data_IF_058116807343
#
_entry.id   IF_058116807343
#
_cell.length_a   1.000
_cell.length_b   1.000
_cell.length_c   1.000
_cell.angle_alpha   90.00
_cell.angle_beta   90.00
_cell.angle_gamma   90.00
#
_symmetry.space_group_name_H-M   'P 1'
#
loop_
_entity.id
_entity.type
_entity.pdbx_description
1 polymer ?
#
# COMPACT_ATOMS: atom_id res chain seq x y z
N UNK A 1 -3.10 22.13 -11.33
CA UNK A 1 -4.47 21.05 -10.22
C UNK A 1 -3.83 19.81 -11.26
N UNK A 2 -3.65 18.28 -10.82
CA UNK A 2 -3.67 17.37 -11.24
C UNK A 2 -5.01 16.42 -10.92
N UNK A 3 -5.79 16.15 -12.21
CA UNK A 3 -6.57 15.39 -11.97
C UNK A 3 -7.01 14.24 -10.60
N UNK A 4 -7.86 14.21 -9.98
CA UNK A 4 -8.02 13.51 -9.16
C UNK A 4 -7.69 11.31 -9.24
N UNK A 5 -7.06 10.90 -8.82
CA UNK A 5 -6.98 9.66 -8.91
C UNK A 5 -7.66 8.60 -8.41
N UNK A 6 -8.27 7.68 -8.72
CA UNK A 6 -9.49 6.96 -8.32
C UNK A 6 -9.25 5.31 -8.57
N UNK A 7 -9.38 4.64 -7.48
CA UNK A 7 -9.18 3.07 -7.30
C UNK A 7 -10.02 2.46 -8.31
N UNK A 8 -9.67 1.64 -8.79
CA UNK A 8 -10.55 0.22 -9.45
C UNK A 8 -11.73 0.12 -9.04
N UNK A 9 -12.10 0.25 -7.64
CA UNK A 9 -13.33 0.08 -7.11
C UNK A 9 -13.78 0.88 -6.51
N UNK A 10 -13.45 2.55 -7.42
CA UNK A 10 -14.05 3.45 -7.18
C UNK A 10 -15.53 3.76 -7.07
N UNK A 11 -16.29 3.43 -7.96
CA UNK A 11 -17.74 3.39 -8.25
C UNK A 11 -18.47 1.85 -7.31
N UNK A 12 -17.91 1.29 -7.08
CA UNK A 12 -18.38 0.45 -5.23
C UNK A 12 -18.25 1.10 -4.47
N UNK A 13 -17.22 1.94 -3.90
CA UNK A 13 -17.47 2.80 -2.87
C UNK A 13 -18.51 3.72 -2.44
N UNK A 14 -18.22 4.47 -3.61
CA UNK A 14 -19.77 5.40 -3.95
C UNK A 14 -21.33 4.47 -3.95
N UNK A 15 -21.58 3.66 -4.13
CA UNK A 15 -22.09 3.00 -4.04
C UNK A 15 -22.83 1.78 -2.75
N UNK A 16 -21.48 1.63 -2.25
CA UNK A 16 -21.53 1.40 -0.35
C UNK A 16 -21.77 2.25 0.57
N UNK A 17 -21.85 3.69 -0.20
CA UNK A 17 -21.78 5.27 0.59
C UNK A 17 -20.64 5.68 1.24
N UNK A 18 -19.58 5.23 0.22
CA UNK A 18 -18.48 5.92 1.15
C UNK A 18 -18.20 7.03 1.58
N UNK A 19 -17.54 8.29 2.56
CA UNK A 19 -17.01 8.94 2.31
C UNK A 19 -15.31 9.25 1.90
N UNK A 20 -15.15 9.98 0.99
CA UNK A 20 -13.91 9.99 0.58
C UNK A 20 -12.98 11.18 1.29
N UNK A 21 -11.37 10.95 1.19
CA UNK A 21 -10.52 12.01 1.31
C UNK A 21 -9.39 12.08 0.59
N UNK A 22 -9.36 13.17 0.13
CA UNK A 22 -7.34 13.04 -1.01
C UNK A 22 -6.57 12.54 0.19
N UNK A 23 -6.16 11.23 -0.33
CA UNK A 23 -4.50 10.81 -0.35
C UNK A 23 -3.82 10.58 -1.16
N UNK A 24 -2.31 11.34 -0.71
CA UNK A 24 -1.39 11.14 -2.26
C UNK A 24 -2.07 11.15 -3.27
N UNK A 25 -3.01 12.46 -3.35
CA UNK A 25 -3.49 12.88 -4.79
C UNK A 25 -4.65 11.88 -5.42
N UNK A 26 -4.85 10.57 -4.62
CA UNK A 26 -6.33 9.60 -4.95
C UNK A 26 -7.47 10.09 -4.28
N UNK A 27 -8.51 9.69 -4.41
CA UNK A 27 -9.77 9.89 -3.68
C UNK A 27 -10.28 8.59 -2.93
N UNK A 28 -9.87 8.91 -1.70
CA UNK A 28 -9.80 7.06 -1.07
C UNK A 28 -10.84 7.46 0.19
N UNK A 29 -12.01 6.13 -0.01
CA UNK A 29 -12.81 5.94 1.35
C UNK A 29 -11.78 6.33 2.60
N UNK A 30 -12.38 7.20 3.46
CA UNK A 30 -11.94 7.47 4.94
C UNK A 30 -12.99 6.29 5.67
N UNK A 31 -14.29 6.32 5.06
CA UNK A 31 -15.39 5.52 5.93
C UNK A 31 -16.43 5.35 5.62
N UNK A 32 -17.29 4.09 5.88
CA UNK A 32 -18.73 3.84 5.05
C UNK A 32 -19.40 4.29 6.39
N UNK A 33 -19.51 3.85 7.71
CA UNK A 33 -20.38 4.17 8.68
C UNK A 33 -19.80 5.18 9.86
N UNK A 34 -18.50 4.82 10.64
CA UNK A 34 -18.20 4.53 11.81
C UNK A 34 -16.71 3.94 12.19
N UNK A 35 -15.90 4.98 11.91
CA UNK A 35 -14.22 4.73 12.21
C UNK A 35 -13.79 3.46 13.50
N UNK A 36 -15.06 3.52 14.69
CA UNK A 36 -14.75 3.00 15.80
C UNK A 36 -15.28 1.96 15.33
N UNK A 37 -16.61 1.90 14.83
CA UNK A 37 -17.11 0.31 14.23
C UNK A 37 -16.09 -0.40 13.09
N UNK A 38 -15.55 0.10 12.20
CA UNK A 38 -14.60 -0.36 11.37
C UNK A 38 -13.54 -0.94 11.84
N UNK A 39 -12.75 0.03 12.99
CA UNK A 39 -11.81 -0.42 13.80
C UNK A 39 -12.26 -1.90 14.89
N UNK A 40 -13.06 -1.91 15.18
CA UNK A 40 -13.72 -3.03 16.16
C UNK A 40 -14.26 -4.00 15.02
N UNK A 41 -14.13 -4.19 14.12
CA UNK A 41 -14.98 -5.26 13.14
C UNK A 41 -13.79 -5.30 12.49
N UNK A 42 -12.41 -4.93 12.33
CA UNK A 42 -11.17 -5.65 11.65
C UNK A 42 -10.63 -6.34 13.08
N UNK A 43 -10.47 -5.71 14.39
CA UNK A 43 -10.12 -6.66 15.75
C UNK A 43 -10.17 -7.74 16.17
N UNK A 44 -11.86 -7.71 16.38
CA UNK A 44 -12.85 -8.86 16.98
C UNK A 44 -13.44 -9.69 15.59
N UNK A 45 -13.36 -9.47 14.28
CA UNK A 45 -14.23 -10.51 13.09
C UNK A 45 -13.08 -9.84 11.86
N UNK A 46 -13.66 -9.43 11.05
CA UNK A 46 -13.11 -9.38 9.71
C UNK A 46 -13.06 -7.98 9.07
N UNK A 47 -11.80 -7.39 8.98
CA UNK A 47 -11.99 -6.27 7.71
C UNK A 47 -11.57 -6.29 6.38
N UNK A 48 -12.42 -5.19 5.25
CA UNK A 48 -11.63 -5.79 4.20
C UNK A 48 -11.42 -3.66 4.18
N UNK A 49 -10.19 -4.07 3.20
CA UNK A 49 -9.83 -2.17 2.82
C UNK A 49 -9.39 -2.54 1.17
N UNK A 50 -9.51 -1.61 0.56
CA UNK A 50 -8.90 -1.18 -0.97
C UNK A 50 -7.62 -0.40 -0.57
N UNK A 51 -6.56 -0.97 -0.88
CA UNK A 51 -4.57 -0.37 -0.99
C UNK A 51 -4.65 -0.62 -2.44
N UNK A 52 -5.24 -0.36 -3.05
CA UNK A 52 -5.28 -0.26 -4.23
C UNK A 52 -4.11 0.40 -5.17
N UNK A 53 -4.20 2.51 -4.65
CA UNK A 53 -3.34 3.17 -4.52
C UNK A 53 -2.35 3.00 -4.09
N UNK A 54 -1.72 1.65 -3.32
CA UNK A 54 -0.55 1.80 -3.64
C UNK A 54 0.16 1.03 -4.36
N UNK A 55 1.42 1.59 -5.07
CA UNK A 55 2.34 1.00 -6.14
C UNK A 55 3.15 -0.41 -5.95
N UNK A 56 3.09 -1.21 -7.20
CA UNK A 56 3.40 -2.46 -6.93
C UNK A 56 4.62 -1.96 -8.05
N UNK A 57 5.67 -2.39 -7.66
CA UNK A 57 7.29 -2.03 -8.52
C UNK A 57 7.68 -3.97 -8.38
N UNK A 58 7.53 -4.75 -9.82
CA UNK A 58 8.45 -5.62 -10.03
C UNK A 58 10.16 -5.52 -10.55
N UNK A 59 10.63 -6.11 -10.12
CA UNK A 59 12.25 -6.43 -10.34
C UNK A 59 12.69 -7.83 -10.84
N UNK A 60 12.65 -7.65 -12.12
CA UNK A 60 13.31 -9.23 -13.08
C UNK A 60 14.61 -9.19 -13.57
N UNK A 61 15.46 -10.55 -13.02
CA UNK A 61 16.76 -10.66 -13.61
C UNK A 61 17.29 -11.20 -13.01
N UNK A 62 18.60 -11.91 -13.42
CA UNK A 62 19.56 -12.43 -12.76
C UNK A 62 19.98 -12.01 -11.69
N UNK A 63 20.17 -10.60 -11.67
CA UNK A 63 20.53 -10.29 -10.77
C UNK A 63 19.85 -9.19 -9.92
N UNK A 64 18.65 -9.75 -9.78
CA UNK A 64 17.47 -8.61 -9.01
C UNK A 64 17.19 -8.35 -7.75
N UNK A 65 18.15 -9.75 -6.82
CA UNK A 65 18.06 -9.71 -5.38
C UNK A 65 19.48 -9.16 -5.05
N UNK A 66 20.46 -9.13 -5.69
CA UNK A 66 21.97 -8.27 -5.87
C UNK A 66 20.76 -6.91 -6.19
N UNK A 67 20.48 -6.32 -6.56
CA UNK A 67 20.46 -5.03 -7.19
C UNK A 67 19.20 -4.60 -5.61
N UNK A 68 18.35 -5.25 -5.32
CA UNK A 68 17.62 -4.78 -4.13
C UNK A 68 18.49 -4.93 -3.40
N UNK A 69 19.80 -5.74 -2.65
CA UNK A 69 20.15 -5.64 -1.90
C UNK A 69 21.00 -4.74 -1.75
N UNK A 70 21.30 -3.61 -2.66
CA UNK A 70 21.89 -2.28 -2.97
C UNK A 70 20.99 -1.54 -2.71
N UNK A 71 19.84 -1.73 -3.29
CA UNK A 71 18.86 -0.06 -3.11
C UNK A 71 18.47 0.06 -1.94
N UNK A 72 17.68 -0.92 -1.47
CA UNK A 72 17.00 -0.91 0.20
C UNK A 72 17.98 -1.47 1.24
N UNK A 73 17.49 -0.98 2.51
CA UNK A 73 17.83 -1.14 3.76
C UNK A 73 17.80 -2.74 4.11
N UNK A 74 18.31 -3.48 3.59
CA UNK A 74 18.69 -5.05 3.78
C UNK A 74 19.14 -6.03 3.03
N UNK A 75 19.52 -7.27 3.06
CA UNK A 75 19.38 -8.44 2.48
C UNK A 75 18.39 -9.26 1.79
N UNK A 76 17.77 -8.87 0.50
CA UNK A 76 16.50 -9.18 -0.08
C UNK A 76 17.23 -10.66 -0.90
N UNK A 77 18.64 -10.56 -1.56
CA UNK A 77 19.12 -11.99 -1.80
C UNK A 77 18.95 -13.17 -1.24
N UNK A 78 19.01 -13.27 0.16
CA UNK A 78 19.08 -14.02 1.42
C UNK A 78 17.49 -14.33 1.13
N UNK A 79 16.44 -14.01 0.93
CA UNK A 79 14.37 -14.18 0.89
C UNK A 79 14.41 -15.40 0.52
N UNK A 80 14.16 -16.61 0.88
CA UNK A 80 13.42 -17.98 0.25
C UNK A 80 12.10 -17.33 -0.78
N UNK A 81 12.11 -18.03 -1.54
CA UNK A 81 10.67 -17.90 -2.28
C UNK A 81 9.30 -18.06 -1.70
N UNK A 82 8.42 -16.73 -1.77
CA UNK A 82 7.28 -17.09 -1.10
C UNK A 82 7.02 -16.43 0.62
N UNK A 83 8.36 -16.04 0.49
CA UNK A 83 8.68 -15.05 1.90
C UNK A 83 8.66 -13.66 2.02
N UNK A 84 8.03 -12.67 2.30
CA UNK A 84 8.33 -11.22 2.49
C UNK A 84 9.07 -10.58 3.74
N UNK A 85 9.72 -9.21 3.26
CA UNK A 85 10.02 -8.58 4.10
C UNK A 85 10.46 -7.37 4.56
N UNK A 86 9.64 -6.47 5.07
CA UNK A 86 9.75 -5.30 5.44
C UNK A 86 10.85 -4.52 5.62
N UNK A 87 11.14 -3.60 4.54
CA UNK A 87 12.01 -2.29 4.35
C UNK A 87 12.61 -1.43 4.36
N UNK A 88 13.27 -0.24 3.75
CA UNK A 88 12.98 0.89 3.38
C UNK A 88 14.20 1.74 2.22
N UNK A 89 13.78 2.24 1.89
CA UNK A 89 14.58 3.24 0.77
C UNK A 89 15.14 4.01 1.22
N UNK A 90 16.53 4.35 1.38
CA UNK A 90 17.26 5.37 1.84
C UNK A 90 17.96 6.06 0.88
N UNK A 91 17.59 7.62 1.79
CA UNK A 91 18.31 8.77 0.67
C UNK A 91 20.49 8.50 1.20
N UNK A 92 20.86 9.05 0.24
CA UNK A 92 22.53 9.04 0.39
C UNK A 92 23.31 9.19 1.86
N UNK A 93 21.96 10.93 2.71
CA UNK A 93 22.63 10.51 3.62
C UNK A 93 21.94 9.32 4.54
N UNK A 94 20.79 8.69 4.13
CA UNK A 94 20.56 7.36 5.69
C UNK A 94 19.39 7.88 6.09
N UNK A 95 18.37 9.10 5.44
CA UNK A 95 17.38 9.11 5.63
C UNK A 95 15.94 8.34 5.22
N UNK A 96 14.81 7.94 5.44
CA UNK A 96 13.69 7.66 4.87
C UNK A 96 13.02 8.95 4.59
#
# INVERSE_FOLDING_TARGET
MTDARYSPLHDLHVELGASFTDFAGWQMPVRYDSDLAEHHAVRERVGMFDISHMAEISVTGSQAGEFLDYAVAGKMSALALGQAKYTLLLTDDGTV
#
